data_IF_482802982427
#
_entry.id   IF_482802982427
#
_cell.length_a   1.000
_cell.length_b   1.000
_cell.length_c   1.000
_cell.angle_alpha   90.00
_cell.angle_beta   90.00
_cell.angle_gamma   90.00
#
_symmetry.space_group_name_H-M   'P 1'
#
loop_
_entity.id
_entity.type
_entity.pdbx_description
1 polymer ?
#
# COMPACT_ATOMS: atom_id res chain seq x y z
N UNK A 1 10.16 -0.83 -5.07
CA UNK A 1 8.89 0.00 -5.36
C UNK A 1 8.59 0.41 -3.93
N UNK A 2 8.57 1.82 -3.80
CA UNK A 2 8.05 2.25 -2.71
C UNK A 2 7.20 3.65 -2.48
N UNK A 3 6.36 3.68 -1.54
CA UNK A 3 4.72 4.91 -1.29
C UNK A 3 5.42 6.03 -1.47
N UNK A 4 5.16 6.75 -2.58
CA UNK A 4 5.91 8.07 -2.84
C UNK A 4 4.87 9.45 -1.81
N UNK A 5 5.41 9.93 -1.22
CA UNK A 5 4.93 11.11 -0.60
C UNK A 5 3.86 12.26 -0.69
N UNK A 6 3.41 12.30 -0.09
CA UNK A 6 2.21 13.49 -1.12
C UNK A 6 2.76 14.79 -1.40
N UNK A 7 4.57 15.79 -0.84
CA UNK A 7 4.90 16.53 -1.19
C UNK A 7 5.21 15.66 -2.83
N UNK A 8 5.52 14.56 -3.05
CA UNK A 8 6.51 14.19 -4.56
C UNK A 8 7.61 14.21 -4.06
N UNK A 9 8.34 14.55 -3.63
CA UNK A 9 9.68 14.95 -3.35
C UNK A 9 10.55 13.67 -3.23
N UNK A 10 9.86 12.69 -2.10
CA UNK A 10 10.44 11.98 -1.52
C UNK A 10 9.26 10.54 -1.27
N UNK A 11 9.96 9.32 -1.11
CA UNK A 11 9.36 8.22 -0.61
C UNK A 11 8.93 8.46 0.93
N UNK A 12 8.23 7.63 1.25
CA UNK A 12 7.86 7.24 3.36
C UNK A 12 8.78 6.20 3.64
N UNK A 13 9.87 6.11 4.46
CA UNK A 13 10.57 5.23 5.02
C UNK A 13 10.23 4.91 6.20
N UNK A 14 10.16 3.34 6.46
CA UNK A 14 9.79 2.59 7.64
C UNK A 14 10.76 3.43 9.07
N UNK A 15 10.28 3.84 9.80
CA UNK A 15 10.52 4.58 11.16
C UNK A 15 10.20 3.22 12.28
N UNK A 16 9.05 2.60 12.30
CA UNK A 16 8.78 1.32 13.15
C UNK A 16 7.80 0.21 12.22
N UNK A 17 7.31 -0.50 13.19
CA UNK A 17 6.34 -1.81 12.68
C UNK A 17 5.31 -0.80 12.53
N UNK A 18 5.17 0.23 12.91
CA UNK A 18 3.28 1.12 13.07
C UNK A 18 3.51 2.47 12.29
N UNK A 19 4.41 2.81 11.75
CA UNK A 19 4.75 4.26 11.06
C UNK A 19 5.92 4.33 10.20
N UNK A 20 5.42 5.29 9.55
CA UNK A 20 6.20 5.72 7.98
C UNK A 20 6.31 7.15 7.88
N UNK A 21 7.53 8.15 7.83
CA UNK A 21 7.77 9.03 7.85
C UNK A 21 8.59 9.44 6.65
N UNK A 22 8.31 10.53 6.01
CA UNK A 22 8.60 11.51 4.72
C UNK A 22 9.76 12.21 5.39
N UNK A 23 11.09 11.96 4.93
CA UNK A 23 12.22 13.06 4.97
C UNK A 23 11.97 14.31 4.20
N UNK A 24 11.56 14.55 3.51
CA UNK A 24 11.49 15.67 3.10
C UNK A 24 10.45 16.64 3.73
N UNK A 25 9.60 16.02 3.69
CA UNK A 25 8.13 17.10 4.64
C UNK A 25 8.09 16.85 6.12
N UNK A 26 8.60 15.87 6.73
CA UNK A 26 8.74 15.27 7.73
C UNK A 26 7.31 14.51 8.38
N UNK A 27 6.70 14.33 7.36
CA UNK A 27 5.09 13.88 7.69
C UNK A 27 5.71 12.54 8.06
N UNK A 28 4.57 12.01 8.94
CA UNK A 28 4.44 11.15 9.54
C UNK A 28 2.74 10.38 9.29
N UNK A 29 2.91 8.91 8.99
CA UNK A 29 1.56 8.69 8.54
C UNK A 29 1.53 7.13 9.03
N UNK A 30 0.10 6.53 9.56
CA UNK A 30 0.18 4.86 10.03
C UNK A 30 0.10 4.47 8.86
N UNK A 31 0.28 2.85 8.90
CA UNK A 31 0.24 1.50 8.34
C UNK A 31 -0.69 1.80 7.13
N UNK A 32 -1.95 2.30 7.61
CA UNK A 32 -3.23 1.91 6.68
C UNK A 32 -3.27 3.41 5.57
N UNK A 33 -2.86 4.43 6.29
CA UNK A 33 -2.91 5.66 5.45
C UNK A 33 -2.03 5.43 4.24
N UNK A 34 -0.59 4.62 4.44
CA UNK A 34 0.60 4.15 4.05
C UNK A 34 0.03 2.96 3.13
N UNK A 35 -0.55 2.12 3.15
CA UNK A 35 -1.62 1.41 2.65
C UNK A 35 -2.42 2.22 1.48
N UNK A 36 -3.18 2.83 2.01
CA UNK A 36 -3.59 3.64 0.99
C UNK A 36 -3.19 4.39 -0.18
N UNK A 37 -2.07 5.12 0.13
CA UNK A 37 -0.95 5.78 -0.60
C UNK A 37 -0.68 4.79 -1.66
N UNK A 38 -0.36 3.36 -1.34
CA UNK A 38 0.37 1.94 -2.06
C UNK A 38 -0.87 1.59 -3.02
N UNK A 39 -1.75 1.36 -2.46
CA UNK A 39 -2.85 1.20 -3.53
C UNK A 39 -3.51 2.35 -4.42
N UNK A 40 -3.49 3.86 -4.17
CA UNK A 40 -3.47 4.89 -5.09
C UNK A 40 -2.36 4.87 -5.87
N UNK A 41 -0.87 4.73 -5.73
CA UNK A 41 0.08 5.18 -6.24
C UNK A 41 0.16 3.96 -7.66
N UNK A 42 -0.48 2.26 -7.26
CA UNK A 42 -0.97 1.34 -8.14
C UNK A 42 -1.78 1.77 -8.69
N UNK A 43 -2.82 2.06 -8.60
CA UNK A 43 -3.52 2.40 -9.43
C UNK A 43 -3.62 3.44 -10.82
N UNK A 44 -2.69 4.59 -9.81
CA UNK A 44 -2.22 5.89 -10.75
C UNK A 44 -1.53 5.43 -12.08
N UNK A 45 -0.85 4.16 -11.60
CA UNK A 45 0.45 3.76 -12.53
C UNK A 45 -0.02 2.61 -13.19
N UNK A 46 -0.73 1.43 -13.30
CA UNK A 46 -0.85 0.87 -13.11
C UNK A 46 -2.92 0.28 -13.21
N UNK A 47 -3.68 1.58 -13.85
CA UNK A 47 -4.68 1.25 -13.72
C UNK A 47 -5.85 0.13 -14.37
N UNK A 48 -5.32 -0.65 -15.12
CA UNK A 48 -5.68 -1.93 -15.60
C UNK A 48 -6.01 -3.40 -14.75
N UNK A 49 -4.12 -3.04 -13.81
CA UNK A 49 -4.00 -4.20 -13.46
C UNK A 49 -4.92 -4.80 -12.21
N UNK A 50 -5.25 -5.75 -11.76
CA UNK A 50 -5.51 -6.31 -11.00
C UNK A 50 -5.22 -6.17 -9.62
N UNK A 51 -5.45 -5.28 -8.59
CA UNK A 51 -4.67 -5.37 -7.38
C UNK A 51 -5.06 -6.58 -6.48
N UNK A 52 -3.98 -6.97 -5.96
CA UNK A 52 -3.72 -8.13 -5.21
C UNK A 52 -2.11 -7.78 -4.22
N UNK A 53 -2.45 -9.02 -3.26
CA UNK A 53 -2.40 -8.87 -1.87
C UNK A 53 -0.84 -8.95 -2.12
N UNK A 54 0.11 -9.90 -3.17
CA UNK A 54 1.28 -9.95 -3.45
C UNK A 54 1.64 -8.17 -4.21
N UNK A 55 1.09 -7.91 -4.76
CA UNK A 55 1.36 -6.64 -5.69
C UNK A 55 1.37 -5.48 -4.72
N UNK A 56 0.65 -5.55 -3.93
CA UNK A 56 0.58 -4.28 -2.81
C UNK A 56 1.97 -4.79 -1.60
N UNK A 57 1.83 -5.94 -1.30
CA UNK A 57 3.46 -6.43 -0.87
C UNK A 57 4.71 -5.88 -1.16
N UNK A 58 4.69 -6.31 -2.90
CA UNK A 58 6.06 -5.91 -3.62
C UNK A 58 5.69 -4.22 -3.55
N UNK A 59 4.89 -3.76 -3.65
CA UNK A 59 5.05 -2.24 -4.12
C UNK A 59 5.52 -1.40 -2.69
N UNK A 60 5.10 -2.13 -1.57
CA UNK A 60 5.58 -1.69 0.16
C UNK A 60 7.05 -2.09 0.76
N UNK A 61 8.00 -2.83 -0.31
CA UNK A 61 8.67 -3.29 0.17
C UNK A 61 8.60 -4.54 0.58
N UNK A 62 7.68 -5.05 1.15
CA UNK A 62 7.50 -5.78 2.25
C UNK A 62 7.75 -5.28 3.81
N UNK A 63 7.21 -3.63 3.91
CA UNK A 63 7.39 -3.44 5.22
C UNK A 63 5.94 -3.75 5.86
N UNK A 64 5.09 -4.42 4.98
CA UNK A 64 3.59 -4.52 5.16
C UNK A 64 3.29 -6.32 5.23
N UNK A 65 3.05 -6.94 6.63
CA UNK A 65 2.94 -8.14 6.06
C UNK A 65 1.30 -8.33 5.35
N UNK A 66 1.47 -9.66 4.90
CA UNK A 66 0.53 -10.11 3.54
C UNK A 66 -1.02 -10.31 4.32
N UNK A 67 -0.79 -10.39 5.41
CA UNK A 67 -2.36 -10.76 6.50
C UNK A 67 -2.47 -9.40 7.02
N UNK A 68 -1.73 -8.54 7.14
CA UNK A 68 -2.22 -6.93 7.23
C UNK A 68 -2.81 -6.55 6.42
N UNK A 69 -2.17 -6.00 5.12
CA UNK A 69 -2.86 -6.02 3.53
C UNK A 69 -3.89 -6.81 3.18
N UNK A 70 -4.17 -7.88 3.44
CA UNK A 70 -5.44 -8.76 3.28
C UNK A 70 -6.09 -7.72 3.97
N UNK A 71 -6.25 -8.38 5.85
CA UNK A 71 -7.19 -7.79 6.53
C UNK A 71 -7.88 -6.20 6.11
N UNK A 72 -6.68 -5.03 5.51
CA UNK A 72 -7.01 -3.59 4.93
C UNK A 72 -8.04 -3.80 3.55
N UNK A 73 -7.54 -4.32 2.53
CA UNK A 73 -8.20 -4.70 1.73
C UNK A 73 -9.95 -5.33 1.67
N UNK A 74 -9.63 -6.11 2.36
CA UNK A 74 -10.85 -7.15 3.06
C UNK A 74 -12.52 -5.84 3.45
N UNK A 75 -11.40 -4.82 4.62
CA UNK A 75 -12.37 -3.75 4.61
C UNK A 75 -12.57 -2.60 3.95
N UNK A 76 -12.16 -2.53 3.24
CA UNK A 76 -11.94 -1.00 2.39
C UNK A 76 -11.87 -1.02 0.96
N UNK A 77 -12.06 -2.63 0.19
CA UNK A 77 -12.53 -2.72 -1.07
C UNK A 77 -13.07 -3.80 -1.39
N UNK A 78 -13.64 -3.77 -2.66
CA UNK A 78 -14.17 -5.00 -3.31
C UNK A 78 -13.79 -6.43 -3.44
N UNK A 79 -14.29 -7.00 -2.66
CA UNK A 79 -13.57 -8.23 -3.38
C UNK A 79 -13.86 -9.08 -4.37
N UNK A 80 -13.13 -9.52 -5.51
CA UNK A 80 -13.88 -10.25 -6.46
C UNK A 80 -12.81 -11.58 -6.67
N UNK A 81 -14.05 -12.43 -6.32
CA UNK A 81 -13.35 -14.21 -6.74
C UNK A 81 -12.45 -14.05 -4.75
N UNK A 82 -13.40 -15.86 -4.67
CA UNK A 82 -12.66 -15.84 -2.90
C UNK A 82 -12.00 -17.36 -3.44
N UNK A 83 -10.40 -17.50 -3.72
CA UNK A 83 -9.49 -18.43 -3.90
C UNK A 83 -8.46 -18.09 -4.73
N UNK A 84 -7.35 -18.74 -5.31
CA UNK A 84 -6.38 -18.60 -5.74
C UNK A 84 -5.70 -16.98 -7.05
N UNK A 85 -7.19 -16.74 -7.36
CA UNK A 85 -7.51 -15.36 -8.10
C UNK A 85 -8.39 -14.74 -7.34
N UNK A 86 -7.95 -14.23 -6.12
CA UNK A 86 -8.61 -13.12 -5.11
C UNK A 86 -7.97 -11.64 -5.65
N UNK A 87 -8.57 -11.04 -6.17
CA UNK A 87 -8.18 -9.67 -6.34
C UNK A 87 -9.60 -8.31 -5.96
N UNK A 88 -8.73 -7.10 -5.85
CA UNK A 88 -9.66 -5.89 -4.86
C UNK A 88 -9.64 -5.15 -5.75
N UNK A 89 -10.88 -4.01 -5.91
CA UNK A 89 -11.17 -3.01 -7.14
C UNK A 89 -11.88 -2.44 -5.85
#
# INVERSE_FOLDING_TARGET
MGVVCHCHVAKYEKVSNRKFKCLACKKEVNCNDYLQKAIEDIHLIYPMERLTVNLVKKWTENHISSEKIRTYLNTHHKIFKNGPLTFYR
#
